data_IF_098248764301
#
_entry.id   IF_098248764301
#
_cell.length_a   1.000
_cell.length_b   1.000
_cell.length_c   1.000
_cell.angle_alpha   90.00
_cell.angle_beta   90.00
_cell.angle_gamma   90.00
#
_symmetry.space_group_name_H-M   'P 1'
#
loop_
_entity.id
_entity.type
_entity.pdbx_description
1 polymer ?
#
# COMPACT_ATOMS: atom_id res chain seq x y z
N UNK A 1 8.66 10.46 6.06
CA UNK A 1 8.16 9.85 6.69
C UNK A 1 8.83 9.29 8.10
N UNK A 2 9.58 7.97 7.77
CA UNK A 2 9.80 7.14 8.82
C UNK A 2 11.47 8.00 9.31
N UNK A 3 12.29 8.65 8.87
CA UNK A 3 13.26 9.65 9.28
C UNK A 3 12.71 11.28 9.80
N UNK A 4 11.22 11.33 9.70
CA UNK A 4 10.74 12.55 10.11
C UNK A 4 10.02 11.96 11.01
N UNK A 5 10.05 10.33 11.57
CA UNK A 5 8.92 10.15 13.16
C UNK A 5 7.64 9.90 12.72
N UNK A 6 7.17 9.39 11.24
CA UNK A 6 6.19 9.18 10.66
C UNK A 6 6.07 8.02 10.51
N UNK A 7 5.15 6.98 11.18
CA UNK A 7 4.92 5.16 11.16
C UNK A 7 3.69 4.89 10.46
N UNK A 8 3.03 5.54 10.30
CA UNK A 8 1.45 5.14 9.80
C UNK A 8 1.15 5.81 8.24
N UNK A 9 0.85 4.66 7.10
CA UNK A 9 0.74 5.23 5.80
C UNK A 9 -1.10 5.01 5.98
N UNK A 10 -1.59 6.12 5.33
CA UNK A 10 -2.91 6.12 5.11
C UNK A 10 -3.23 5.48 3.58
N UNK A 11 -2.36 6.42 2.44
CA UNK A 11 -2.51 5.93 1.36
C UNK A 11 -1.26 5.89 0.37
N UNK A 12 -1.12 5.46 -0.87
CA UNK A 12 -0.07 4.85 -1.34
C UNK A 12 -1.21 4.88 -3.12
N UNK A 13 0.30 5.86 -3.76
CA UNK A 13 -0.55 5.78 -5.32
C UNK A 13 1.20 5.51 -5.84
N UNK A 14 1.08 4.26 -7.01
CA UNK A 14 2.36 4.21 -7.79
C UNK A 14 1.97 4.97 -9.54
N UNK A 15 2.88 5.60 -9.54
CA UNK A 15 3.06 6.55 -11.11
C UNK A 15 4.04 5.33 -11.59
N UNK A 16 3.70 4.74 -13.21
CA UNK A 16 4.67 3.95 -13.90
C UNK A 16 4.67 4.55 -14.72
N UNK A 17 6.19 4.41 -15.98
CA UNK A 17 6.77 5.34 -16.13
C UNK A 17 6.39 6.06 -17.47
N UNK A 18 4.95 5.45 -17.92
CA UNK A 18 3.99 6.07 -18.80
C UNK A 18 2.56 7.04 -18.17
N UNK A 19 3.00 7.38 -16.84
CA UNK A 19 2.02 8.20 -16.08
C UNK A 19 0.33 7.82 -15.79
N UNK A 20 0.47 6.35 -16.22
CA UNK A 20 -0.95 5.18 -15.39
C UNK A 20 -0.29 4.92 -13.83
N UNK A 21 -1.64 4.48 -13.70
CA UNK A 21 -1.39 4.36 -12.18
C UNK A 21 -1.46 2.50 -12.56
N UNK A 22 -0.32 1.98 -10.87
CA UNK A 22 -0.45 0.49 -11.29
C UNK A 22 -0.34 0.13 -9.54
N UNK A 23 0.09 -1.33 -9.08
CA UNK A 23 -0.08 -1.48 -7.90
C UNK A 23 1.37 -1.91 -7.35
N UNK A 24 1.43 -1.37 -6.46
CA UNK A 24 2.84 -1.51 -5.93
C UNK A 24 3.34 -2.99 -5.64
N UNK A 25 4.67 -3.70 -6.07
CA UNK A 25 5.30 -4.59 -6.39
C UNK A 25 5.51 -5.31 -4.52
N UNK A 26 5.84 -6.57 -4.72
CA UNK A 26 5.31 -7.61 -3.18
C UNK A 26 6.59 -6.97 -2.33
N UNK A 27 7.87 -6.54 -2.99
CA UNK A 27 8.39 -6.23 -1.66
C UNK A 27 8.37 -4.82 -1.20
N UNK A 28 7.48 -3.80 -1.95
CA UNK A 28 6.89 -2.56 -1.25
C UNK A 28 5.75 -2.77 -0.46
N UNK A 29 4.80 -4.19 -0.77
CA UNK A 29 3.90 -4.46 0.29
C UNK A 29 4.64 -5.29 1.17
N UNK A 30 5.62 -5.77 1.34
CA UNK A 30 6.36 -6.60 3.00
C UNK A 30 6.85 -5.43 3.26
N UNK A 31 7.71 -4.11 3.10
CA UNK A 31 7.59 -3.15 3.58
C UNK A 31 6.53 -2.53 4.27
N UNK A 32 5.15 -1.93 3.83
CA UNK A 32 4.35 -1.67 4.73
C UNK A 32 3.37 -2.56 5.36
N UNK A 33 3.88 -3.85 5.29
CA UNK A 33 3.47 -4.46 6.45
C UNK A 33 3.73 -4.84 7.49
N UNK A 34 5.57 -4.50 7.17
CA UNK A 34 6.54 -4.37 8.42
C UNK A 34 6.44 -2.87 9.17
N UNK A 35 5.95 -1.86 8.80
CA UNK A 35 5.95 -0.67 8.77
C UNK A 35 4.67 -0.62 10.02
N UNK A 36 3.54 -0.93 10.16
CA UNK A 36 2.38 -1.13 10.27
C UNK A 36 1.73 -2.66 10.66
N UNK A 37 2.43 -3.01 11.82
CA UNK A 37 2.62 -4.26 12.35
C UNK A 37 0.68 -4.31 13.06
N UNK A 38 0.58 -5.96 13.23
CA UNK A 38 -0.95 -5.89 14.17
C UNK A 38 -1.87 -5.64 13.23
N UNK A 39 -1.67 -5.82 12.16
CA UNK A 39 -2.96 -5.90 10.86
C UNK A 39 -3.57 -4.13 10.24
N UNK A 40 -2.75 -3.55 11.18
CA UNK A 40 -3.31 -2.15 10.72
C UNK A 40 -2.82 -1.87 9.52
N UNK A 41 -2.06 -2.39 8.21
CA UNK A 41 -1.58 -2.31 7.10
C UNK A 41 -2.52 -2.70 6.00
N UNK A 42 -3.38 -3.35 6.77
CA UNK A 42 -4.76 -3.87 5.99
C UNK A 42 -5.81 -2.46 5.36
N UNK A 43 -5.75 -1.52 6.09
CA UNK A 43 -6.52 -0.41 5.78
C UNK A 43 -5.57 0.98 5.15
N UNK A 44 -4.64 0.32 4.55
CA UNK A 44 -3.85 1.19 3.75
C UNK A 44 -4.50 1.48 2.36
N UNK A 45 -5.05 2.68 1.75
CA UNK A 45 -5.62 2.62 0.43
C UNK A 45 -4.53 2.72 -0.57
N UNK A 46 -4.97 1.68 -1.93
CA UNK A 46 -4.39 1.95 -2.71
C UNK A 46 -4.96 2.25 -3.79
N UNK A 47 -4.70 3.37 -4.85
CA UNK A 47 -5.46 3.59 -6.08
C UNK A 47 -4.33 3.06 -7.19
N UNK A 48 -5.32 2.12 -7.90
CA UNK A 48 -4.85 1.77 -9.21
C UNK A 48 -5.15 1.81 -10.59
N UNK A 49 -6.16 2.34 -10.28
CA UNK A 49 -6.40 3.41 -11.55
C UNK A 49 -6.49 4.80 -11.49
N UNK A 50 -6.01 5.98 -11.25
CA UNK A 50 -6.53 7.16 -11.50
C UNK A 50 -7.84 7.69 -12.25
N UNK A 51 -7.58 7.19 -13.46
CA UNK A 51 -8.66 7.81 -14.58
C UNK A 51 -9.38 7.13 -13.96
N UNK A 52 -10.21 6.18 -13.65
CA UNK A 52 -10.90 5.37 -13.27
C UNK A 52 -11.54 5.53 -11.59
N UNK A 53 -10.94 6.24 -10.81
CA UNK A 53 -10.76 6.48 -9.31
C UNK A 53 -10.69 5.17 -8.90
N UNK A 54 -10.36 4.16 -9.35
CA UNK A 54 -10.30 2.83 -8.22
C UNK A 54 -9.22 2.65 -7.18
N UNK A 55 -9.86 2.72 -6.14
CA UNK A 55 -8.96 2.27 -4.75
C UNK A 55 -9.35 0.82 -4.33
N UNK A 56 -8.32 0.35 -3.62
CA UNK A 56 -8.36 -1.18 -3.29
C UNK A 56 -7.43 -0.96 -1.71
N UNK A 57 -7.79 -1.73 -0.88
CA UNK A 57 -7.49 -1.84 0.21
C UNK A 57 -5.86 -2.65 0.14
N UNK A 58 -4.98 -2.51 0.95
CA UNK A 58 -3.78 -3.87 0.91
C UNK A 58 -3.90 -4.90 1.36
N UNK A 59 -4.82 -4.81 2.56
CA UNK A 59 -5.60 -6.21 2.95
C UNK A 59 -6.06 -6.94 2.01
N UNK A 60 -7.06 -6.45 0.82
CA UNK A 60 -7.89 -7.40 -0.53
C UNK A 60 -6.76 -7.81 -1.29
N UNK A 61 -5.56 -7.34 -1.30
CA UNK A 61 -4.46 -7.82 -2.15
C UNK A 61 -3.31 -8.19 -1.18
N UNK A 62 -3.32 -8.53 -0.26
CA UNK A 62 -2.27 -9.27 0.94
C UNK A 62 -3.30 -10.14 1.73
N UNK A 63 -4.34 -10.74 1.86
CA UNK A 63 -5.07 -11.05 2.52
C UNK A 63 -5.08 -12.30 3.68
N UNK A 64 -3.81 -13.08 3.21
CA UNK A 64 -2.75 -14.07 4.29
C UNK A 64 -1.57 -13.72 4.51
N UNK A 65 -1.48 -12.49 4.91
CA UNK A 65 0.29 -12.34 5.19
C UNK A 65 0.70 -13.35 6.19
N UNK A 66 2.14 -13.45 6.37
CA UNK A 66 2.38 -14.59 7.45
C UNK A 66 2.61 -13.54 8.62
N UNK A 67 2.57 -12.49 8.76
CA UNK A 67 2.51 -11.94 10.00
C UNK A 67 1.35 -11.61 10.70
N UNK A 68 0.09 -11.94 10.10
CA UNK A 68 -0.78 -11.83 10.50
C UNK A 68 -1.36 -13.12 11.63
#
# INVERSE_FOLDING_TARGET
MITNGEQEIDKVLCILPDGSGGAPCGACRELMVQLMPNGKYKDIEIMLDYAAGRTVKLGDITPEWWID
#
